data_IF_216485474347
#
_entry.id   IF_216485474347
#
_cell.length_a   1.000
_cell.length_b   1.000
_cell.length_c   1.000
_cell.angle_alpha   90.00
_cell.angle_beta   90.00
_cell.angle_gamma   90.00
#
_symmetry.space_group_name_H-M   'P 1'
#
loop_
_entity.id
_entity.type
_entity.pdbx_description
1 polymer ?
#
# COMPACT_ATOMS: atom_id res chain seq x y z
N UNK A 1 19.22 -2.83 -13.06
CA UNK A 1 19.14 -4.27 -12.43
C UNK A 1 18.22 -4.92 -13.43
N UNK A 2 18.36 -6.36 -13.53
CA UNK A 2 17.72 -6.83 -14.54
C UNK A 2 16.14 -7.55 -14.37
N UNK A 3 15.28 -7.12 -14.60
CA UNK A 3 14.24 -7.53 -14.41
C UNK A 3 13.86 -8.98 -15.11
N UNK A 4 12.79 -9.67 -14.32
CA UNK A 4 12.68 -11.36 -14.46
C UNK A 4 11.22 -11.20 -14.80
N UNK A 5 10.88 -11.60 -15.52
CA UNK A 5 9.22 -12.48 -15.77
C UNK A 5 8.87 -13.29 -14.70
N UNK A 6 9.66 -13.61 -14.06
CA UNK A 6 8.96 -15.03 -13.01
C UNK A 6 8.79 -14.49 -11.66
N UNK A 7 9.68 -13.16 -11.47
CA UNK A 7 9.59 -12.42 -10.33
C UNK A 7 8.57 -12.40 -9.65
N UNK A 8 8.20 -12.39 -8.04
CA UNK A 8 6.79 -12.20 -7.56
C UNK A 8 6.80 -11.05 -6.97
N UNK A 9 5.45 -10.49 -6.95
CA UNK A 9 5.08 -9.22 -6.46
C UNK A 9 4.29 -9.23 -5.11
N UNK A 10 4.45 -9.16 -4.00
CA UNK A 10 3.72 -9.11 -2.91
C UNK A 10 2.93 -7.53 -2.68
N UNK A 11 2.00 -7.33 -2.36
CA UNK A 11 1.34 -6.22 -1.78
C UNK A 11 0.75 -6.90 -0.67
N UNK A 12 0.70 -5.62 -0.02
CA UNK A 12 -0.27 -5.40 1.26
C UNK A 12 -0.99 -4.12 1.45
N UNK A 13 -2.16 -4.15 1.59
CA UNK A 13 -2.71 -2.96 2.00
C UNK A 13 -3.95 -3.04 2.97
N UNK A 14 -3.55 -2.39 3.67
CA UNK A 14 -4.94 -1.23 4.59
C UNK A 14 -5.79 -0.62 3.88
N UNK A 15 -7.04 -0.56 4.44
CA UNK A 15 -8.06 0.22 4.16
C UNK A 15 -8.88 0.53 5.22
N UNK A 16 -9.77 1.44 5.28
CA UNK A 16 -11.01 2.43 5.66
C UNK A 16 -12.28 1.29 5.83
N UNK A 17 -12.05 0.27 4.95
CA UNK A 17 -13.07 -1.22 5.20
C UNK A 17 -13.29 -2.00 3.95
N UNK A 18 -14.25 -2.45 3.46
CA UNK A 18 -14.40 -3.51 2.90
C UNK A 18 -14.99 -3.45 1.49
N UNK A 19 -15.72 -2.14 1.47
CA UNK A 19 -16.44 -1.62 0.30
C UNK A 19 -16.11 -0.46 -0.63
N UNK A 20 -15.55 -1.20 -1.82
CA UNK A 20 -14.08 0.43 -2.61
C UNK A 20 -15.33 1.26 -3.55
N UNK A 21 -16.63 1.34 -3.20
CA UNK A 21 -17.22 2.50 -3.64
C UNK A 21 -17.31 3.60 -2.80
N UNK A 22 -16.98 3.21 -1.22
CA UNK A 22 -16.85 4.24 -0.21
C UNK A 22 -15.49 4.22 0.37
N UNK A 23 -14.87 2.77 0.62
CA UNK A 23 -13.93 2.72 1.78
C UNK A 23 -12.51 3.41 1.13
N UNK A 24 -11.56 3.43 1.41
CA UNK A 24 -10.10 3.81 0.67
C UNK A 24 -9.11 3.13 1.32
N UNK A 25 -7.80 3.07 0.18
CA UNK A 25 -6.73 2.64 0.57
C UNK A 25 -5.91 3.68 1.83
N UNK A 26 -5.09 3.18 2.62
CA UNK A 26 -4.92 4.45 3.96
C UNK A 26 -3.07 3.58 4.05
N UNK A 27 -2.87 2.31 3.71
CA UNK A 27 -1.45 1.99 3.55
C UNK A 27 -1.14 0.99 1.88
N UNK A 28 -0.01 1.17 1.40
CA UNK A 28 0.38 -0.14 0.84
C UNK A 28 1.64 0.16 1.19
N UNK A 29 2.20 -1.39 0.64
CA UNK A 29 3.27 -2.00 1.40
C UNK A 29 3.54 -2.60 -0.33
N UNK A 30 5.20 -3.17 -0.69
CA UNK A 30 5.05 -4.01 -1.25
C UNK A 30 6.69 -4.65 -0.99
N UNK A 31 7.01 -5.89 -1.84
CA UNK A 31 7.80 -6.86 -1.50
C UNK A 31 8.17 -7.47 -3.19
N UNK A 32 9.74 -7.79 -3.87
CA UNK A 32 9.66 -8.72 -5.11
C UNK A 32 10.10 -9.62 -4.18
N UNK A 33 10.16 -10.54 -4.59
CA UNK A 33 11.00 -11.91 -4.57
C UNK A 33 10.93 -12.63 -5.71
N UNK A 34 12.20 -13.46 -5.88
CA UNK A 34 12.36 -14.58 -6.78
C UNK A 34 11.64 -15.70 -7.04
N UNK A 35 11.10 -16.50 -7.59
CA UNK A 35 10.07 -18.00 -7.61
C UNK A 35 10.43 -18.83 -5.99
N UNK A 36 11.82 -19.12 -5.94
CA UNK A 36 12.42 -19.56 -4.51
C UNK A 36 11.72 -18.87 -3.15
N UNK A 37 11.24 -17.82 -3.49
CA UNK A 37 10.43 -16.46 -2.32
C UNK A 37 12.02 -16.00 -1.64
N UNK A 38 13.20 -16.19 -2.13
CA UNK A 38 14.11 -14.84 -1.87
C UNK A 38 13.51 -13.67 -2.07
N UNK A 39 13.61 -12.56 -1.14
CA UNK A 39 13.45 -11.32 -0.83
C UNK A 39 14.74 -10.74 -1.70
N UNK A 40 14.09 -10.22 -2.86
CA UNK A 40 14.86 -9.77 -3.93
C UNK A 40 15.09 -7.73 -3.82
N UNK A 41 14.12 -7.13 -3.02
CA UNK A 41 13.91 -5.94 -2.52
C UNK A 41 12.21 -5.27 -1.92
N UNK A 42 12.71 -4.37 -1.18
CA UNK A 42 11.41 -3.77 -0.38
C UNK A 42 11.23 -2.64 -1.35
N UNK A 43 9.91 -2.35 -1.63
CA UNK A 43 9.24 -1.49 -1.89
C UNK A 43 9.13 -0.29 -0.88
N UNK A 44 8.52 0.93 -1.06
CA UNK A 44 7.79 1.60 -0.16
C UNK A 44 7.07 1.49 0.33
N UNK A 45 6.78 1.71 2.13
CA UNK A 45 5.82 1.36 3.09
C UNK A 45 5.03 2.77 2.63
N UNK A 46 3.93 3.20 2.61
CA UNK A 46 3.43 4.54 2.09
C UNK A 46 1.95 4.63 2.71
N UNK A 47 1.66 5.05 3.72
CA UNK A 47 0.56 5.45 4.91
C UNK A 47 0.26 6.95 3.79
N UNK A 48 -1.45 6.47 3.50
CA UNK A 48 -2.19 7.22 2.15
C UNK A 48 -2.91 8.48 2.94
N UNK A 49 -2.79 9.59 3.53
CA UNK A 49 -3.75 10.85 3.59
C UNK A 49 -5.13 10.61 3.12
N UNK A 50 -6.15 10.67 4.27
CA UNK A 50 -7.14 10.85 3.88
C UNK A 50 -8.28 11.37 4.68
N UNK A 51 -9.19 12.07 4.14
CA UNK A 51 -9.76 13.16 4.99
C UNK A 51 -10.66 13.01 6.30
N UNK A 52 -10.56 13.59 7.44
CA UNK A 52 -11.30 13.26 8.77
C UNK A 52 -12.70 12.53 8.71
N UNK A 53 -13.68 12.92 7.32
CA UNK A 53 -15.03 12.75 6.85
C UNK A 53 -14.82 10.88 7.02
N UNK A 54 -13.36 10.76 5.79
CA UNK A 54 -13.63 9.54 5.53
C UNK A 54 -13.24 8.30 6.89
N UNK A 55 -12.44 8.96 7.00
CA UNK A 55 -11.85 8.33 8.67
C UNK A 55 -12.48 7.88 9.69
N UNK A 56 -13.72 9.31 9.86
CA UNK A 56 -14.88 8.96 11.08
C UNK A 56 -15.96 7.76 10.71
N UNK A 57 -15.95 7.63 9.27
CA UNK A 57 -17.04 6.80 8.44
C UNK A 57 -16.78 5.46 8.35
N UNK A 58 -15.70 5.00 9.18
CA UNK A 58 -15.13 3.66 9.52
C UNK A 58 -15.96 2.62 10.83
N UNK A 59 -16.08 1.80 10.38
CA UNK A 59 -16.76 0.93 11.60
C UNK A 59 -15.52 0.73 12.86
N UNK A 60 -16.39 0.06 14.03
CA UNK A 60 -15.46 -0.15 15.09
C UNK A 60 -14.49 -0.70 15.42
N UNK A 61 -14.62 -1.69 14.14
CA UNK A 61 -13.20 -2.52 14.07
C UNK A 61 -12.07 -2.13 13.39
N UNK A 62 -12.32 -1.23 12.55
CA UNK A 62 -11.31 -1.03 11.44
C UNK A 62 -10.93 0.59 12.11
N UNK A 63 -11.41 1.49 12.75
CA UNK A 63 -11.08 2.40 13.73
C UNK A 63 -10.22 2.26 14.96
N UNK A 64 -10.98 1.06 15.54
CA UNK A 64 -9.75 0.20 16.76
C UNK A 64 -8.81 -0.05 16.22
N UNK A 65 -8.40 -0.79 15.31
CA UNK A 65 -7.21 -1.72 14.61
C UNK A 65 -6.08 -0.38 13.86
N UNK A 66 -6.74 -0.03 14.06
CA UNK A 66 -5.85 1.16 12.86
C UNK A 66 -5.25 1.98 13.84
N UNK A 67 -6.10 2.38 15.19
CA UNK A 67 -5.79 3.37 16.19
C UNK A 67 -4.51 2.98 17.21
N UNK A 68 -4.73 1.60 17.13
CA UNK A 68 -4.05 0.66 18.11
C UNK A 68 -2.65 0.28 17.36
N UNK A 69 -2.58 0.01 16.44
CA UNK A 69 -1.41 -0.17 14.95
C UNK A 69 -0.65 1.42 15.00
N UNK A 70 -1.48 2.54 15.35
CA UNK A 70 -0.89 3.80 14.51
C UNK A 70 -0.53 4.15 13.68
N UNK A 71 -1.30 3.28 12.64
CA UNK A 71 -1.66 3.74 11.38
C UNK A 71 -2.46 4.85 11.09
N UNK A 72 -3.78 5.34 11.97
CA UNK A 72 -4.52 6.49 11.82
C UNK A 72 -3.57 7.65 12.30
N UNK A 73 -2.89 7.95 12.83
CA UNK A 73 -1.68 9.07 13.02
C UNK A 73 -1.18 9.50 11.63
N UNK A 74 -0.29 8.24 11.49
CA UNK A 74 0.68 8.25 10.31
C UNK A 74 -0.05 8.81 8.93
N UNK A 75 -1.99 8.01 8.78
CA UNK A 75 -2.63 8.52 7.51
C UNK A 75 -2.94 10.13 7.98
N UNK A 76 -3.07 10.34 8.88
CA UNK A 76 -3.51 12.14 9.30
C UNK A 76 -1.91 12.97 8.74
N UNK A 77 -1.25 12.29 9.63
CA UNK A 77 0.33 13.36 8.86
C UNK A 77 1.05 12.98 7.79
N UNK A 78 0.07 12.49 6.90
CA UNK A 78 0.70 11.55 5.66
C UNK A 78 0.69 13.03 4.31
N UNK A 79 1.20 13.19 3.70
CA UNK A 79 1.56 13.93 2.35
C UNK A 79 1.26 13.51 1.20
N UNK A 80 1.02 12.09 0.82
CA UNK A 80 1.03 11.23 -0.10
C UNK A 80 -0.60 11.19 -0.56
N UNK A 81 -0.94 11.37 -1.56
CA UNK A 81 -2.33 11.00 -2.55
C UNK A 81 -1.95 9.85 -2.75
N UNK A 82 -3.53 9.13 -2.94
CA UNK A 82 -3.82 7.67 -3.61
C UNK A 82 -2.48 7.83 -4.96
N UNK A 83 -2.27 9.19 -5.59
CA UNK A 83 -2.18 8.74 -6.91
C UNK A 83 -0.38 8.75 -6.27
N UNK A 84 0.00 9.34 -5.85
CA UNK A 84 2.15 9.52 -5.81
C UNK A 84 2.00 8.19 -4.88
N UNK A 85 1.39 7.60 -4.48
CA UNK A 85 1.82 6.36 -3.49
C UNK A 85 1.78 5.21 -5.04
N UNK A 86 0.40 5.25 -5.64
CA UNK A 86 0.50 4.58 -7.03
C UNK A 86 1.67 4.59 -7.94
N UNK A 87 2.07 5.87 -8.32
CA UNK A 87 3.32 6.41 -9.05
C UNK A 87 4.49 5.45 -8.75
N UNK A 88 4.89 5.87 -6.97
CA UNK A 88 6.07 5.89 -6.50
C UNK A 88 5.99 3.95 -6.40
N UNK A 89 5.13 3.29 -5.41
CA UNK A 89 4.81 1.82 -6.24
C UNK A 89 5.67 1.33 -7.65
N UNK A 90 4.72 1.86 -8.62
CA UNK A 90 4.87 1.42 -9.76
C UNK A 90 6.23 1.94 -10.13
N UNK A 91 6.86 2.83 -9.70
CA UNK A 91 8.58 2.91 -10.38
C UNK A 91 9.36 2.03 -9.63
N UNK A 92 8.67 1.58 -8.14
CA UNK A 92 9.19 0.80 -7.98
C UNK A 92 9.27 -0.75 -8.66
N UNK A 93 8.30 -1.18 -8.45
CA UNK A 93 8.20 -2.33 -9.59
C UNK A 93 8.32 -2.50 -10.68
N UNK A 94 8.62 -1.73 -11.58
CA UNK A 94 8.84 -1.36 -13.26
C UNK A 94 10.98 -1.64 -13.12
N UNK A 95 11.27 -1.54 -12.04
CA UNK A 95 12.82 -2.29 -11.76
C UNK A 95 13.06 -3.61 -11.99
N UNK A 96 11.99 -4.25 -11.80
CA UNK A 96 12.35 -5.79 -11.07
C UNK A 96 11.02 -6.49 -11.56
N UNK A 97 10.29 -6.10 -12.48
CA UNK A 97 8.98 -6.82 -13.42
C UNK A 97 8.59 -6.35 -14.87
N UNK A 98 8.74 -6.88 -16.06
CA UNK A 98 8.71 -6.22 -17.29
C UNK A 98 7.26 -5.83 -17.58
N UNK A 99 6.89 -4.90 -18.24
CA UNK A 99 5.44 -4.38 -18.24
C UNK A 99 4.92 -5.25 -19.34
N UNK A 100 3.10 -5.04 -19.37
CA UNK A 100 2.24 -6.11 -19.95
C UNK A 100 2.52 -7.65 -20.12
N UNK A 101 2.51 -7.87 -18.58
CA UNK A 101 2.04 -9.04 -18.09
C UNK A 101 1.08 -8.80 -17.05
#
# INVERSE_FOLDING_TARGET
>A
MMQNEQNLIWIDLEMTGLDPQTDRIIEIATIVTDPQLAILAEGPVIAIFQEEDILNDMDDWNTRHHTDSGLLDRVRVSRYSEQQAAAETMEFLKKWVPAGK
#
